data_IF_139619626195
#
_entry.id   IF_139619626195
#
_cell.length_a   1.000
_cell.length_b   1.000
_cell.length_c   1.000
_cell.angle_alpha   90.00
_cell.angle_beta   90.00
_cell.angle_gamma   90.00
#
_symmetry.space_group_name_H-M   'P 1'
#
loop_
_entity.id
_entity.type
_entity.pdbx_description
1 polymer ?
#
# COMPACT_ATOMS: atom_id res chain seq x y z
N UNK A 1 12.66 -17.54 1.69
CA UNK A 1 12.05 -16.16 1.66
C UNK A 1 11.23 -16.20 2.30
N UNK A 2 11.01 -15.08 3.03
CA UNK A 2 10.26 -14.25 3.87
C UNK A 2 8.33 -14.12 3.16
N UNK A 3 7.49 -14.99 4.11
CA UNK A 3 6.15 -14.11 4.05
C UNK A 3 5.95 -12.65 4.01
N UNK A 4 5.23 -12.30 3.05
CA UNK A 4 4.89 -10.27 3.40
C UNK A 4 3.57 -10.12 2.96
N UNK A 5 3.46 -8.63 3.47
CA UNK A 5 2.10 -7.95 2.85
C UNK A 5 2.55 -7.09 2.07
N UNK A 6 1.67 -7.52 1.18
CA UNK A 6 2.19 -5.70 0.49
C UNK A 6 1.25 -4.72 0.44
N UNK A 7 1.58 -3.57 0.13
CA UNK A 7 0.73 -2.53 -0.52
C UNK A 7 0.55 -2.25 -2.01
N UNK A 8 -0.31 -2.71 -2.34
CA UNK A 8 -1.09 -2.22 -3.78
C UNK A 8 -1.17 -0.76 -4.23
N UNK A 9 -0.33 0.11 -3.50
CA UNK A 9 -0.53 1.87 -3.70
C UNK A 9 -0.38 2.20 -4.82
N UNK A 10 0.85 1.59 -5.99
CA UNK A 10 0.56 2.01 -7.14
C UNK A 10 0.18 1.37 -8.03
N UNK A 11 -1.08 0.41 -7.42
CA UNK A 11 -2.03 -0.20 -8.41
C UNK A 11 -2.92 1.23 -8.69
N UNK A 12 -3.44 1.39 -7.33
CA UNK A 12 -4.82 2.05 -6.92
C UNK A 12 -4.31 3.40 -7.10
N UNK A 13 -3.37 3.85 -7.41
CA UNK A 13 -2.45 5.22 -7.97
C UNK A 13 -3.07 5.35 -9.49
N UNK A 14 -2.83 4.32 -10.18
CA UNK A 14 -2.94 3.93 -11.51
C UNK A 14 -4.44 3.90 -11.65
N UNK A 15 -4.76 3.19 -11.17
CA UNK A 15 -6.42 3.13 -11.55
C UNK A 15 -7.27 4.70 -11.25
N UNK A 16 -6.65 5.23 -9.55
CA UNK A 16 -7.34 6.44 -10.05
C UNK A 16 -6.91 7.77 -10.65
N UNK A 17 -5.36 7.50 -11.21
CA UNK A 17 -4.84 8.29 -12.23
C UNK A 17 -4.43 9.36 -11.12
N UNK A 18 -3.66 8.98 -10.02
CA UNK A 18 -3.88 10.17 -8.72
C UNK A 18 -1.91 9.71 -9.07
N UNK A 19 -1.63 11.30 -8.51
CA UNK A 19 -0.07 11.02 -8.06
C UNK A 19 0.38 10.86 -6.91
N UNK A 20 2.08 10.06 -6.59
CA UNK A 20 2.17 9.51 -5.24
C UNK A 20 2.04 10.78 -4.13
N UNK A 21 2.23 12.47 -4.80
CA UNK A 21 2.56 13.39 -4.26
C UNK A 21 1.13 14.01 -3.84
N UNK A 22 -0.03 13.62 -4.55
CA UNK A 22 -1.28 13.89 -4.24
C UNK A 22 -1.58 13.25 -3.56
N UNK A 23 -1.30 12.15 -3.06
CA UNK A 23 -1.96 11.16 -2.32
C UNK A 23 -1.39 11.60 -0.82
N UNK A 24 0.04 11.84 -0.90
CA UNK A 24 0.74 12.22 0.34
C UNK A 24 0.29 13.51 0.92
N UNK A 25 -0.64 14.39 0.10
CA UNK A 25 -1.52 15.61 0.54
C UNK A 25 -2.51 15.48 1.24
N UNK A 26 -3.14 14.38 0.39
CA UNK A 26 -4.60 14.05 0.73
C UNK A 26 -4.57 13.28 2.51
N UNK A 27 -3.76 12.25 2.49
CA UNK A 27 -3.52 11.72 3.44
C UNK A 27 -2.67 11.87 4.64
N UNK A 28 -1.75 12.99 4.53
CA UNK A 28 -1.00 13.68 4.90
C UNK A 28 0.26 13.46 5.83
N UNK A 29 0.83 12.12 4.77
CA UNK A 29 1.66 11.43 5.40
C UNK A 29 2.63 11.88 3.93
N UNK A 30 4.57 11.92 4.70
CA UNK A 30 5.54 12.07 3.85
C UNK A 30 5.32 10.98 2.71
N UNK A 31 6.51 11.43 1.39
CA UNK A 31 6.71 11.10 0.63
C UNK A 31 7.42 9.59 0.89
N UNK A 32 8.31 10.05 1.93
CA UNK A 32 9.30 9.00 2.19
C UNK A 32 8.28 7.82 2.48
N UNK A 33 7.47 8.06 3.77
CA UNK A 33 6.45 6.88 4.35
C UNK A 33 5.57 6.25 3.49
N UNK A 34 5.41 6.93 2.14
CA UNK A 34 4.27 6.19 1.26
C UNK A 34 5.32 5.03 0.63
N UNK A 35 6.61 5.90 0.43
CA UNK A 35 7.72 5.07 0.18
C UNK A 35 8.32 3.76 0.82
N UNK A 36 7.80 3.68 2.05
CA UNK A 36 8.55 2.81 3.13
C UNK A 36 7.57 1.83 2.63
N UNK A 37 5.94 1.97 2.90
CA UNK A 37 4.31 1.39 2.48
C UNK A 37 5.05 0.60 1.56
N UNK A 38 5.28 1.35 -0.15
CA UNK A 38 5.34 0.80 -1.06
C UNK A 38 6.25 -0.42 -1.38
N UNK A 39 7.31 -0.15 -0.40
CA UNK A 39 8.50 -1.14 -0.57
C UNK A 39 8.53 -2.20 0.01
N UNK A 40 7.51 -2.56 1.01
CA UNK A 40 7.11 -3.40 1.66
C UNK A 40 8.11 -3.49 3.79
N UNK A 41 8.86 -2.21 3.36
CA UNK A 41 9.51 -2.23 4.42
C UNK A 41 9.13 -1.82 5.86
N UNK A 42 7.50 -1.25 5.82
CA UNK A 42 6.72 -1.00 7.00
C UNK A 42 6.99 -2.07 7.67
N UNK A 43 7.15 -1.92 9.01
CA UNK A 43 6.84 -3.14 10.28
C UNK A 43 5.56 -3.02 10.35
N UNK A 44 4.39 -2.11 10.51
CA UNK A 44 3.16 -1.50 11.16
C UNK A 44 3.04 -0.66 10.51
N UNK A 45 1.48 -0.60 10.58
CA UNK A 45 0.83 1.18 9.72
C UNK A 45 -0.65 0.90 10.78
N UNK A 46 -0.69 1.78 11.10
CA UNK A 46 -1.82 2.39 11.67
C UNK A 46 -3.21 2.48 10.95
N UNK A 47 -4.48 1.74 11.79
CA UNK A 47 -5.42 1.49 11.17
C UNK A 47 -5.89 2.94 10.58
N UNK A 48 -5.67 4.15 11.35
CA UNK A 48 -6.22 5.51 10.66
C UNK A 48 -5.77 5.98 9.54
N UNK A 49 -4.11 5.42 9.23
CA UNK A 49 -3.80 5.73 8.18
C UNK A 49 -3.95 4.68 7.41
N UNK A 50 -4.66 3.25 7.38
CA UNK A 50 -4.97 2.66 6.76
C UNK A 50 -6.59 2.97 5.98
N UNK A 51 -7.33 3.91 6.98
CA UNK A 51 -8.54 4.29 6.76
C UNK A 51 -8.12 5.41 5.83
N UNK A 52 -7.50 5.97 5.87
CA UNK A 52 -7.06 7.98 5.07
C UNK A 52 -6.51 6.98 4.01
N UNK A 53 -5.91 6.07 3.63
CA UNK A 53 -5.54 5.80 2.50
C UNK A 53 -6.23 5.17 1.48
N UNK A 54 -7.37 4.37 2.34
CA UNK A 54 -8.84 3.82 1.61
C UNK A 54 -9.49 5.12 1.06
N UNK A 55 -9.98 6.12 2.26
CA UNK A 55 -10.55 7.33 1.53
C UNK A 55 -10.27 7.65 0.03
N UNK A 56 -8.75 8.19 0.28
CA UNK A 56 -8.25 8.89 -0.92
C UNK A 56 -8.19 7.95 -2.14
N UNK A 57 -8.17 6.79 -1.77
CA UNK A 57 -7.91 5.64 -3.23
C UNK A 57 -9.41 5.34 -3.48
N UNK A 58 -10.34 5.79 -2.49
CA UNK A 58 -11.74 5.31 -2.76
C UNK A 58 -11.87 3.54 -3.03
N UNK A 59 -11.29 2.96 -2.32
CA UNK A 59 -11.14 1.33 -2.39
C UNK A 59 -11.35 0.89 -0.50
N UNK A 60 -11.09 -0.58 -0.86
CA UNK A 60 -11.26 -1.29 0.61
C UNK A 60 -9.97 -1.78 0.92
N UNK A 61 -9.84 -2.03 2.18
CA UNK A 61 -8.13 -2.42 2.73
C UNK A 61 -8.16 -3.75 1.76
N UNK A 62 -8.74 -4.64 1.32
CA UNK A 62 -8.51 -5.63 0.56
C UNK A 62 -7.74 -5.28 -1.13
N UNK A 63 -8.02 -4.16 -1.38
CA UNK A 63 -7.60 -3.48 -2.70
C UNK A 63 -6.31 -2.96 -2.42
N UNK A 64 -5.87 -2.63 -1.05
CA UNK A 64 -4.17 -2.25 -0.36
C UNK A 64 -3.34 -3.13 -0.35
N UNK A 65 -3.75 -4.43 0.73
CA UNK A 65 -3.11 -5.17 1.13
C UNK A 65 -3.00 -6.33 0.20
N UNK A 66 -2.07 -6.82 -0.07
CA UNK A 66 -2.00 -8.75 -0.35
C UNK A 66 -1.19 -9.28 0.80
N UNK A 67 -1.32 -10.42 0.85
CA UNK A 67 -0.30 -11.70 1.80
C UNK A 67 0.01 -12.25 0.95
N UNK A 68 1.15 -12.37 0.55
CA UNK A 68 2.73 -12.99 -0.50
C UNK A 68 3.19 -14.29 0.14
N UNK A 69 3.10 -15.30 -0.37
CA UNK A 69 4.49 -16.00 0.31
C UNK A 69 5.11 -16.33 -0.34
N UNK A 70 6.23 -16.10 0.69
CA UNK A 70 8.03 -15.67 0.13
C UNK A 70 8.30 -17.01 -0.47
N UNK A 71 8.77 -17.97 -0.91
CA UNK A 71 9.54 -18.80 -1.84
C UNK A 71 8.47 -19.84 -1.96
N UNK A 72 8.26 -19.60 -2.06
CA UNK A 72 7.56 -21.01 -2.71
C UNK A 72 7.34 -21.31 -4.06
N UNK A 73 7.57 -21.55 -5.09
CA UNK A 73 7.44 -21.70 -5.25
C UNK A 73 6.34 -22.47 -5.61
N UNK A 74 5.92 -22.86 -6.20
CA UNK A 74 4.94 -23.16 -6.11
C UNK A 74 4.59 -23.40 -7.23
N UNK A 75 4.42 -23.80 -7.45
CA UNK A 75 3.66 -24.16 -8.40
C UNK A 75 2.97 -24.36 -8.96
N UNK A 76 2.03 -24.06 -9.37
CA UNK A 76 1.86 -24.54 -10.05
C UNK A 76 1.13 -24.29 -10.64
#
# INVERSE_FOLDING_TARGET
MENEIIFNIDVMLAKRKMSVTELSQRVGITLANISILKNGKAKAVKVSTLLKLCEALDCQPGDLLEYRKGDEEVPR
#
